data_IF_062584635647
#
_entry.id   IF_062584635647
#
_cell.length_a   1.000
_cell.length_b   1.000
_cell.length_c   1.000
_cell.angle_alpha   90.00
_cell.angle_beta   90.00
_cell.angle_gamma   90.00
#
_symmetry.space_group_name_H-M   'P 1'
#
loop_
_entity.id
_entity.type
_entity.pdbx_description
1 polymer ?
#
# COMPACT_ATOMS: atom_id res chain seq x y z
N UNK A 1 -36.37 -33.27 23.34
CA UNK A 1 -36.20 -31.73 22.38
C UNK A 1 -36.78 -31.94 21.16
N UNK A 2 -38.01 -31.26 20.77
CA UNK A 2 -38.24 -31.62 19.34
C UNK A 2 -37.33 -31.52 18.56
N UNK A 3 -37.51 -32.25 17.12
CA UNK A 3 -36.56 -31.66 15.85
C UNK A 3 -36.39 -30.72 15.49
N UNK A 4 -37.80 -29.58 15.31
CA UNK A 4 -38.06 -27.99 15.44
C UNK A 4 -37.00 -27.67 16.10
N UNK A 5 -36.77 -27.41 17.61
CA UNK A 5 -36.48 -26.84 18.42
C UNK A 5 -34.71 -26.75 17.80
N UNK A 6 -34.09 -27.83 18.12
CA UNK A 6 -32.74 -28.52 17.26
C UNK A 6 -32.38 -27.75 15.70
N UNK A 7 -33.39 -27.69 15.05
CA UNK A 7 -33.15 -26.76 13.91
C UNK A 7 -33.18 -25.63 13.65
N UNK A 8 -34.12 -24.78 14.91
CA UNK A 8 -34.44 -23.69 15.06
C UNK A 8 -32.49 -23.43 15.74
N UNK A 9 -32.39 -23.77 16.29
CA UNK A 9 -31.09 -23.60 16.99
C UNK A 9 -30.13 -23.61 16.45
N UNK A 10 -29.71 -24.15 15.54
CA UNK A 10 -28.86 -24.59 14.63
C UNK A 10 -29.07 -23.68 13.53
N UNK A 11 -30.22 -23.02 12.80
CA UNK A 11 -30.40 -22.21 12.18
C UNK A 11 -29.59 -20.77 12.44
N UNK A 12 -30.46 -20.48 14.03
CA UNK A 12 -30.06 -18.76 14.31
C UNK A 12 -28.12 -18.99 14.86
N UNK A 13 -27.61 -20.39 15.07
CA UNK A 13 -26.31 -20.49 15.43
C UNK A 13 -25.34 -20.02 13.81
N UNK A 14 -25.95 -20.53 12.89
CA UNK A 14 -25.67 -20.24 11.11
C UNK A 14 -25.57 -18.88 11.18
N UNK A 15 -26.67 -18.10 11.22
CA UNK A 15 -26.72 -16.68 10.47
C UNK A 15 -26.04 -15.92 11.61
N UNK A 16 -25.41 -16.51 13.17
CA UNK A 16 -24.99 -15.45 13.49
C UNK A 16 -23.11 -15.78 13.70
N UNK A 17 -22.93 -16.99 12.97
CA UNK A 17 -21.91 -17.17 12.55
C UNK A 17 -21.51 -16.42 11.29
N UNK A 18 -22.58 -16.45 10.39
CA UNK A 18 -22.71 -15.64 9.14
C UNK A 18 -22.22 -14.09 9.11
N UNK A 19 -23.38 -13.76 10.20
CA UNK A 19 -22.97 -12.21 10.41
C UNK A 19 -21.55 -11.50 11.57
N UNK A 20 -21.17 -12.88 12.07
CA UNK A 20 -19.45 -12.20 12.60
C UNK A 20 -18.75 -12.50 11.26
N UNK A 21 -18.90 -13.29 11.09
CA UNK A 21 -17.86 -13.87 9.98
C UNK A 21 -17.84 -12.19 9.16
N UNK A 22 -19.04 -11.90 8.71
CA UNK A 22 -18.74 -10.98 7.70
C UNK A 22 -18.53 -9.70 8.30
N UNK A 23 -18.99 -9.42 9.28
CA UNK A 23 -18.46 -7.98 10.07
C UNK A 23 -17.06 -8.22 10.46
N UNK A 24 -16.65 -9.29 10.71
CA UNK A 24 -15.33 -9.31 10.61
C UNK A 24 -13.84 -8.59 9.26
N UNK A 25 -14.78 -9.41 8.55
CA UNK A 25 -13.97 -9.10 7.22
C UNK A 25 -14.69 -7.80 6.40
N UNK A 26 -16.01 -7.51 6.62
CA UNK A 26 -16.43 -6.09 5.73
C UNK A 26 -15.38 -5.23 6.41
N UNK A 27 -15.38 -5.00 7.56
CA UNK A 27 -15.43 -4.18 8.72
C UNK A 27 -13.44 -3.94 8.37
N UNK A 28 -12.53 -5.12 8.13
CA UNK A 28 -11.20 -4.74 8.42
C UNK A 28 -10.38 -3.85 7.50
N UNK A 29 -10.01 -3.06 7.79
CA UNK A 29 -9.22 -2.04 7.21
C UNK A 29 -7.54 -2.49 7.37
N UNK A 30 -6.62 -1.85 6.19
CA UNK A 30 -5.27 -1.96 6.41
C UNK A 30 -4.70 -0.55 7.02
N UNK A 31 -3.98 -0.18 7.48
CA UNK A 31 -3.50 1.57 7.86
C UNK A 31 -1.96 1.37 7.50
N UNK A 32 -1.50 2.55 6.72
CA UNK A 32 -0.24 2.61 6.88
C UNK A 32 0.70 2.45 8.13
N UNK A 33 2.03 1.85 7.82
CA UNK A 33 3.18 2.01 8.65
C UNK A 33 3.62 2.57 9.48
N UNK A 34 4.98 2.39 10.44
CA UNK A 34 5.33 3.58 10.54
C UNK A 34 6.87 3.51 10.42
N UNK A 35 7.40 3.37 8.93
CA UNK A 35 8.30 2.98 8.10
C UNK A 35 7.95 3.21 6.93
N UNK A 36 9.27 4.31 6.06
CA UNK A 36 9.11 4.41 5.31
C UNK A 36 10.64 4.80 4.57
N UNK A 37 11.33 4.43 2.93
CA UNK A 37 12.05 4.66 2.83
C UNK A 37 12.06 5.08 1.33
N UNK A 38 13.44 5.57 0.56
CA UNK A 38 13.83 6.48 -0.77
C UNK A 38 14.63 6.13 -0.90
N UNK A 39 15.34 5.74 -2.07
CA UNK A 39 16.92 6.15 -3.11
C UNK A 39 17.69 7.34 -2.98
N UNK A 40 18.33 6.98 -3.17
CA UNK A 40 19.44 8.39 -3.26
C UNK A 40 19.16 9.39 -3.87
N UNK A 41 18.05 9.28 -4.95
CA UNK A 41 17.58 9.99 -6.17
C UNK A 41 16.26 10.99 -5.61
N UNK A 42 15.99 10.90 -4.55
CA UNK A 42 14.95 11.01 -3.74
C UNK A 42 15.62 12.23 -2.56
N UNK A 43 14.77 13.22 -2.43
CA UNK A 43 14.84 14.34 -1.09
C UNK A 43 13.64 14.34 -0.19
N UNK A 44 14.04 13.61 1.18
CA UNK A 44 12.61 14.04 2.30
C UNK A 44 12.74 14.92 2.56
N UNK A 45 11.35 16.04 2.94
CA UNK A 45 10.96 17.27 3.16
C UNK A 45 9.99 16.91 4.32
N UNK A 46 10.20 17.28 5.74
CA UNK A 46 9.02 16.92 6.99
C UNK A 46 8.53 18.31 7.06
N UNK A 47 7.32 18.67 6.79
CA UNK A 47 7.06 19.90 7.76
C UNK A 47 5.84 19.90 8.46
N UNK A 48 5.92 20.06 9.69
CA UNK A 48 4.64 19.81 11.23
C UNK A 48 4.52 18.34 10.37
N UNK A 49 3.06 18.02 10.16
CA UNK A 49 2.77 16.47 10.27
C UNK A 49 2.57 16.02 8.81
N UNK A 50 3.68 16.55 8.14
CA UNK A 50 3.34 16.02 6.58
C UNK A 50 5.00 15.64 6.35
N UNK A 51 5.29 14.92 5.74
CA UNK A 51 6.52 14.18 4.92
C UNK A 51 6.21 13.90 3.57
N UNK A 52 7.44 14.55 2.54
CA UNK A 52 6.85 14.53 1.55
C UNK A 52 8.37 14.05 0.82
N UNK A 53 8.26 12.91 0.05
CA UNK A 53 8.95 12.11 -0.61
C UNK A 53 9.54 13.07 -1.86
N UNK A 54 10.63 13.66 -2.49
CA UNK A 54 10.43 14.38 -3.57
C UNK A 54 11.55 13.65 -4.56
N UNK A 55 10.91 13.40 -6.11
CA UNK A 55 11.79 13.08 -6.84
C UNK A 55 11.82 14.29 -8.08
N UNK A 56 13.05 14.79 -8.71
CA UNK A 56 12.83 15.13 -9.85
C UNK A 56 12.35 14.70 -10.99
N UNK A 57 11.38 15.05 -11.82
CA UNK A 57 10.99 14.87 -13.25
C UNK A 57 11.63 14.50 -14.24
N UNK A 58 11.83 13.25 -14.33
CA UNK A 58 13.01 12.83 -15.77
C UNK A 58 11.98 11.87 -16.44
N UNK A 59 11.47 12.68 -17.60
CA UNK A 59 10.71 11.76 -18.55
C UNK A 59 11.07 10.16 -18.84
N UNK A 60 10.38 9.32 -18.27
CA UNK A 60 10.73 7.54 -18.83
C UNK A 60 11.51 6.86 -18.03
N UNK A 61 12.26 7.80 -17.04
CA UNK A 61 12.83 7.03 -16.12
C UNK A 61 12.41 6.14 -14.55
N UNK A 62 12.96 5.46 -14.20
CA UNK A 62 12.52 4.41 -13.11
C UNK A 62 12.89 5.27 -11.38
N UNK A 63 11.78 5.50 -11.07
CA UNK A 63 11.97 5.60 -8.79
C UNK A 63 11.53 4.43 -8.52
N UNK A 64 12.09 4.87 -7.27
CA UNK A 64 12.12 3.16 -6.17
C UNK A 64 11.59 4.09 -4.72
N UNK A 65 10.57 3.74 -4.42
CA UNK A 65 10.40 4.26 -2.86
C UNK A 65 10.00 3.07 -2.02
N UNK A 66 9.96 3.03 -0.92
CA UNK A 66 9.26 2.28 0.12
C UNK A 66 8.19 2.78 1.53
N UNK A 67 7.02 1.63 1.06
CA UNK A 67 6.20 2.82 2.57
C UNK A 67 5.80 1.00 3.01
N UNK A 68 5.08 0.96 4.24
CA UNK A 68 4.92 -0.40 5.18
C UNK A 68 3.66 -0.16 4.85
N UNK A 69 3.05 -1.33 5.07
CA UNK A 69 1.54 -1.74 5.07
C UNK A 69 0.97 -2.52 6.29
N UNK A 70 0.32 -1.49 7.27
CA UNK A 70 0.14 -2.13 8.70
C UNK A 70 -1.55 -3.23 8.59
N UNK A 71 -1.22 -3.84 9.37
CA UNK A 71 -2.84 -4.80 9.47
C UNK A 71 -2.99 -4.16 11.03
N UNK A 72 -3.45 -3.34 11.22
CA UNK A 72 -4.21 -3.18 13.11
C UNK A 72 -5.10 -4.06 13.22
N UNK A 73 -5.55 -4.82 12.62
CA UNK A 73 -6.62 -5.74 12.91
C UNK A 73 -6.36 -7.72 13.60
N UNK A 74 -6.99 -8.19 14.40
CA UNK A 74 -7.29 -8.84 15.50
C UNK A 74 -7.00 -10.65 14.23
N UNK A 75 -6.89 -10.34 13.31
CA UNK A 75 -6.92 -11.58 11.99
C UNK A 75 -5.69 -11.26 11.07
N UNK A 76 -4.67 -12.34 10.37
CA UNK A 76 -4.12 -12.01 9.51
C UNK A 76 -4.58 -11.82 8.48
N UNK A 77 -3.98 -10.93 7.65
CA UNK A 77 -4.26 -10.96 6.35
C UNK A 77 -3.34 -11.52 5.26
N UNK A 78 -4.00 -11.97 3.69
CA UNK A 78 -3.42 -12.03 2.84
C UNK A 78 -3.35 -10.88 1.67
N UNK A 79 -2.02 -10.00 1.62
CA UNK A 79 -1.90 -8.81 0.37
C UNK A 79 -1.29 -10.07 -0.62
N UNK A 80 -2.10 -9.61 -2.15
CA UNK A 80 -2.13 -10.41 -3.15
C UNK A 80 -1.47 -9.53 -3.98
N UNK A 81 -1.92 -8.13 -4.04
CA UNK A 81 -1.43 -6.77 -4.99
C UNK A 81 -1.64 -6.11 -4.05
N UNK A 82 -0.26 -4.87 -5.29
CA UNK A 82 -0.44 -3.28 -4.73
C UNK A 82 -0.53 -2.71 -5.70
N UNK A 83 -1.00 -1.81 -6.09
CA UNK A 83 -0.92 -0.93 -7.02
C UNK A 83 -0.98 0.63 -7.04
N UNK A 84 -0.62 1.94 -7.58
CA UNK A 84 -0.46 3.52 -7.15
C UNK A 84 -1.59 3.96 -7.87
N UNK A 85 -2.40 3.41 -8.76
CA UNK A 85 -3.47 3.86 -9.69
C UNK A 85 -4.60 2.72 -9.28
N UNK A 86 -5.83 3.23 -8.84
CA UNK A 86 -7.13 2.30 -8.97
C UNK A 86 -8.38 3.04 -9.96
N UNK A 87 -7.63 3.26 -11.10
CA UNK A 87 -8.56 3.87 -12.27
C UNK A 87 -8.19 2.53 -13.38
N UNK A 88 -9.15 2.73 -14.71
CA UNK A 88 -8.43 2.58 -15.67
C UNK A 88 -7.12 2.42 -16.08
N UNK A 89 -6.43 1.33 -16.83
CA UNK A 89 -4.87 1.69 -17.16
C UNK A 89 -4.66 2.85 -17.73
N UNK A 90 -5.43 3.15 -18.95
CA UNK A 90 -5.44 4.39 -19.82
C UNK A 90 -5.32 5.49 -18.66
N UNK A 91 -5.67 5.64 -17.94
CA UNK A 91 -5.71 6.65 -16.83
C UNK A 91 -4.43 6.39 -15.74
N UNK A 92 -3.63 5.93 -15.62
CA UNK A 92 -2.35 5.72 -14.32
C UNK A 92 -1.67 6.53 -14.91
N UNK A 93 -1.55 7.62 -14.39
CA UNK A 93 0.23 8.74 -14.29
C UNK A 93 1.22 7.96 -13.63
N UNK A 94 1.61 6.63 -13.20
CA UNK A 94 2.13 6.25 -12.86
C UNK A 94 2.07 4.91 -12.79
N UNK A 95 2.55 4.12 -13.78
CA UNK A 95 2.88 2.28 -13.88
C UNK A 95 3.82 2.06 -12.99
N UNK A 96 3.37 1.14 -12.40
CA UNK A 96 4.61 0.14 -11.46
C UNK A 96 5.09 -0.40 -12.05
N UNK A 97 6.61 -1.16 -12.37
CA UNK A 97 7.33 -1.68 -13.40
C UNK A 97 7.41 -3.02 -12.34
N UNK A 98 7.74 -2.52 -10.59
CA UNK A 98 7.92 -3.72 -9.75
C UNK A 98 8.03 -3.10 -8.09
N UNK A 99 7.47 -4.60 -7.69
CA UNK A 99 7.04 -4.75 -6.14
C UNK A 99 8.00 -5.41 -6.03
N UNK A 100 8.43 -5.39 -4.54
CA UNK A 100 9.04 -6.04 -3.62
C UNK A 100 8.90 -6.27 -2.22
N UNK A 101 9.30 -6.98 -1.49
CA UNK A 101 9.12 -6.81 -0.09
C UNK A 101 9.79 -7.82 0.72
N UNK A 102 10.34 -6.96 1.97
CA UNK A 102 10.80 -7.44 3.05
C UNK A 102 9.87 -8.30 3.72
N UNK A 103 10.09 -9.94 3.87
CA UNK A 103 9.54 -10.59 4.99
C UNK A 103 9.88 -9.40 6.06
N UNK A 104 8.70 -9.56 7.17
CA UNK A 104 9.66 -8.78 8.85
C UNK A 104 9.91 -9.94 9.36
N UNK A 105 11.07 -10.21 9.55
CA UNK A 105 11.86 -10.86 9.91
C UNK A 105 12.08 -10.16 11.61
N UNK A 106 11.80 -10.29 12.29
CA UNK A 106 11.45 -9.96 13.92
C UNK A 106 13.23 -9.44 14.53
N UNK A 107 13.77 -10.60 13.40
CA UNK A 107 15.26 -10.70 13.89
C UNK A 107 16.17 -9.57 13.48
N UNK A 108 15.93 -8.74 12.60
CA UNK A 108 16.67 -7.76 11.72
C UNK A 108 16.16 -6.38 12.08
N UNK A 109 16.79 -5.45 12.65
CA UNK A 109 16.92 -4.10 12.70
C UNK A 109 16.25 -3.31 11.68
N UNK A 110 16.79 -3.88 10.60
CA UNK A 110 16.70 -3.28 9.22
C UNK A 110 15.15 -3.52 8.56
N UNK A 111 14.35 -2.51 8.56
CA UNK A 111 13.03 -2.45 7.81
C UNK A 111 12.82 -2.63 5.63
N UNK A 112 13.93 -1.74 5.89
CA UNK A 112 14.19 -2.01 4.24
C UNK A 112 15.35 -1.73 4.02
N UNK A 113 15.76 -3.51 3.57
CA UNK A 113 16.81 -3.48 2.99
C UNK A 113 16.30 -4.09 1.63
N UNK A 114 16.85 -3.36 0.44
CA UNK A 114 16.87 -3.37 -0.73
C UNK A 114 17.53 -4.84 -1.79
N UNK A 115 18.76 -5.15 -1.01
CA UNK A 115 19.12 -6.81 -1.74
C UNK A 115 18.55 -7.72 -0.73
N UNK A 116 17.71 -7.89 -0.35
CA UNK A 116 16.93 -8.60 0.56
C UNK A 116 15.47 -8.85 0.07
N UNK A 117 15.23 -7.93 -0.93
CA UNK A 117 13.57 -7.49 -1.29
C UNK A 117 13.36 -8.65 -2.18
N UNK A 118 12.14 -9.44 -1.97
CA UNK A 118 11.96 -10.44 -3.03
C UNK A 118 10.78 -9.74 -3.83
N UNK A 119 10.32 -10.48 -5.25
CA UNK A 119 9.31 -9.85 -5.72
C UNK A 119 7.91 -10.22 -5.05
N UNK A 120 6.62 -8.93 -4.92
CA UNK A 120 6.03 -9.19 -4.04
C UNK A 120 4.71 -10.25 -5.42
N UNK A 121 4.35 -11.83 -4.17
CA UNK A 121 3.42 -12.99 -5.07
C UNK A 121 2.23 -12.21 -4.41
N UNK A 122 2.31 -13.65 -3.06
CA UNK A 122 0.85 -13.47 -2.40
C UNK A 122 1.97 -13.46 -0.81
N UNK A 123 1.60 -12.76 -0.02
CA UNK A 123 2.31 -12.30 1.88
C UNK A 123 1.33 -12.62 2.80
N UNK A 124 1.33 -12.91 3.87
CA UNK A 124 0.68 -13.03 4.88
C UNK A 124 1.12 -11.94 5.71
N UNK A 125 0.16 -10.56 6.40
CA UNK A 125 0.73 -10.59 7.39
C UNK A 125 0.20 -10.29 8.53
N UNK A 126 0.92 -10.54 9.71
CA UNK A 126 -0.15 -11.07 10.98
C UNK A 126 -0.53 -10.17 11.67
N UNK A 127 -1.66 -10.31 12.79
CA UNK A 127 -2.44 -9.23 13.50
C UNK A 127 -1.04 -8.17 14.07
N UNK A 128 -1.56 -7.12 13.97
CA UNK A 128 -0.41 -5.97 14.70
C UNK A 128 0.90 -5.85 13.67
N UNK A 129 0.91 -6.49 12.45
CA UNK A 129 2.37 -6.35 12.24
C UNK A 129 2.32 -5.41 10.38
N UNK A 130 3.48 -4.83 9.87
CA UNK A 130 3.98 -4.21 8.67
C UNK A 130 4.43 -5.22 7.79
N UNK A 131 4.09 -5.03 7.13
CA UNK A 131 5.09 -5.12 5.11
C UNK A 131 5.85 -4.12 4.59
N UNK A 132 6.65 -4.12 4.85
CA UNK A 132 7.45 -2.98 4.30
C UNK A 132 7.24 -3.48 2.62
N UNK A 133 7.08 -2.58 2.01
CA UNK A 133 7.20 -2.82 0.46
C UNK A 133 8.26 -2.06 -0.39
N UNK A 134 8.68 -2.30 -1.40
CA UNK A 134 9.06 -1.28 -2.19
C UNK A 134 8.43 -1.48 -3.63
N UNK A 135 8.49 -0.25 -4.08
CA UNK A 135 7.35 0.11 -5.42
C UNK A 135 8.43 1.01 -6.16
N UNK A 136 8.52 0.32 -7.43
CA UNK A 136 9.17 0.91 -8.25
C UNK A 136 7.95 1.41 -9.54
N UNK A 137 8.13 2.60 -9.80
CA UNK A 137 7.44 3.42 -10.47
C UNK A 137 8.13 3.66 -12.07
N UNK A 138 7.27 4.13 -13.27
CA UNK A 138 7.70 4.59 -14.29
C UNK A 138 7.57 6.26 -14.04
N UNK A 139 8.25 7.20 -13.85
CA UNK A 139 7.90 8.98 -14.62
C UNK A 139 7.48 8.86 -16.13
N UNK A 140 6.30 9.59 -16.02
CA UNK A 140 5.62 9.14 -17.36
C UNK A 140 6.20 9.74 -18.44
N UNK A 141 6.14 9.15 -20.01
CA UNK A 141 7.41 10.08 -20.73
C UNK A 141 5.89 11.01 -21.41
N UNK A 142 6.02 12.48 -20.41
CA UNK A 142 5.38 13.51 -21.24
C UNK A 142 5.80 14.71 -20.75
N UNK A 143 5.36 15.97 -21.49
CA UNK A 143 6.24 16.96 -20.96
C UNK A 143 4.96 17.35 -19.80
N UNK A 144 5.71 18.23 -18.87
CA UNK A 144 5.55 18.72 -18.32
C UNK A 144 5.69 20.35 -18.02
N UNK A 145 4.61 21.23 -17.67
CA UNK A 145 5.14 22.41 -17.63
C UNK A 145 6.06 23.00 -16.47
N UNK A 146 7.05 24.02 -16.40
CA UNK A 146 7.91 24.30 -15.11
C UNK A 146 7.40 24.51 -14.23
N UNK A 147 8.17 23.91 -13.25
CA UNK A 147 7.39 24.38 -11.42
C UNK A 147 6.08 23.53 -11.21
N UNK A 148 5.40 22.51 -12.28
CA UNK A 148 4.42 21.35 -11.95
C UNK A 148 5.23 20.34 -11.63
N UNK A 149 4.21 19.63 -10.91
CA UNK A 149 4.49 18.37 -10.27
C UNK A 149 3.83 17.34 -10.28
N UNK A 150 3.53 16.25 -9.74
CA UNK A 150 2.85 14.87 -10.06
C UNK A 150 3.39 14.41 -8.47
N UNK A 151 1.61 13.79 -7.84
CA UNK A 151 1.57 13.33 -6.56
C UNK A 151 1.36 11.96 -6.34
N UNK A 152 1.89 11.64 -5.34
CA UNK A 152 0.87 10.22 -4.81
C UNK A 152 1.19 10.11 -3.43
N UNK A 153 -0.60 9.83 -2.68
CA UNK A 153 -0.43 9.66 -0.78
C UNK A 153 -1.11 8.17 -0.57
N UNK A 154 -1.72 7.33 -1.49
CA UNK A 154 -1.99 6.30 -1.56
C UNK A 154 -1.03 5.02 -2.08
N UNK A 155 -1.75 3.72 -1.69
CA UNK A 155 -1.71 2.86 -2.52
C UNK A 155 -2.70 2.10 -2.45
N UNK A 156 -3.15 1.84 -3.66
CA UNK A 156 -4.25 0.61 -4.03
C UNK A 156 -3.94 -0.47 -3.52
N UNK A 157 -4.37 -1.25 -2.24
CA UNK A 157 -3.75 -2.69 -1.84
C UNK A 157 -5.34 -3.61 -2.18
N UNK A 158 -5.07 -4.84 -2.56
CA UNK A 158 -5.60 -6.05 -2.86
C UNK A 158 -5.31 -6.74 -1.80
N UNK A 159 -6.24 -7.48 -0.92
CA UNK A 159 -6.08 -7.89 -0.10
C UNK A 159 -7.30 -9.44 0.47
N UNK A 160 -6.78 -10.42 1.19
CA UNK A 160 -7.91 -11.63 1.63
C UNK A 160 -7.65 -11.12 3.14
N UNK A 161 -9.16 -11.10 3.68
CA UNK A 161 -9.33 -11.22 5.14
C UNK A 161 -10.32 -12.49 5.12
N UNK A 162 -10.01 -13.57 6.05
CA UNK A 162 -10.17 -14.78 6.60
C UNK A 162 -10.71 -15.61 4.68
N UNK A 163 -10.25 -15.09 3.66
CA UNK A 163 -10.75 -15.92 2.49
C UNK A 163 -11.59 -14.72 1.63
N UNK A 164 -12.18 -13.89 1.80
CA UNK A 164 -12.99 -12.92 1.80
C UNK A 164 -11.68 -11.57 1.21
N UNK A 165 -11.82 -11.12 -0.67
CA UNK A 165 -11.34 -10.14 -1.34
C UNK A 165 -11.80 -8.84 -0.65
N UNK A 166 -10.90 -8.10 -0.93
CA UNK A 166 -10.67 -6.95 -0.73
C UNK A 166 -10.05 -6.14 -1.26
N UNK A 167 -10.30 -4.69 -1.33
CA UNK A 167 -10.03 -3.72 -2.27
C UNK A 167 -9.62 -2.88 -1.35
N UNK A 168 -8.28 -1.57 -1.03
CA UNK A 168 -8.37 -0.39 -0.46
C UNK A 168 -7.40 0.58 -0.75
N UNK A 169 -7.38 1.92 -0.96
CA UNK A 169 -6.28 2.76 -1.17
C UNK A 169 -5.80 2.79 0.36
N UNK A 170 -4.73 2.29 0.55
CA UNK A 170 -3.64 3.18 1.93
C UNK A 170 -2.60 3.75 2.10
N UNK A 171 -3.11 5.01 2.93
CA UNK A 171 -2.36 6.08 3.19
C UNK A 171 -0.90 5.61 2.67
N UNK A 172 0.07 5.81 2.15
CA UNK A 172 1.29 5.59 2.58
C UNK A 172 2.25 6.43 3.68
N UNK A 173 1.62 7.16 4.24
CA UNK A 173 2.48 8.05 5.52
C UNK A 173 3.09 8.98 5.02
N UNK A 174 3.13 9.68 3.69
CA UNK A 174 3.83 10.81 3.09
C UNK A 174 2.61 10.58 1.84
N UNK A 175 3.46 12.10 1.15
CA UNK A 175 3.18 12.06 -0.26
C UNK A 175 4.50 11.56 -0.70
N UNK A 176 4.19 11.03 -1.77
CA UNK A 176 5.42 11.28 -3.21
C UNK A 176 4.89 12.32 -3.77
N UNK A 177 5.79 13.07 -4.33
CA UNK A 177 5.90 14.01 -5.41
C UNK A 177 7.29 14.03 -6.27
N UNK A 178 6.81 14.08 -7.59
CA UNK A 178 7.96 14.13 -8.78
C UNK A 178 7.74 15.54 -9.30
N UNK A 179 8.62 16.28 -9.27
CA UNK A 179 8.63 17.81 -9.43
C UNK A 179 9.27 18.39 -10.99
N UNK A 180 9.02 19.02 -11.67
CA UNK A 180 9.72 19.54 -12.90
C UNK A 180 10.64 20.65 -12.30
N UNK A 181 11.40 20.62 -13.03
CA UNK A 181 12.55 21.67 -11.87
C UNK A 181 11.87 23.59 -12.35
N UNK A 182 12.24 24.66 -11.25
CA UNK A 182 11.54 25.78 -11.76
C UNK A 182 12.09 26.25 -13.11
N UNK A 183 11.17 25.92 -13.87
CA UNK A 183 11.66 26.68 -15.56
C UNK A 183 12.53 28.26 -15.09
N UNK A 184 13.31 28.48 -15.54
CA UNK A 184 14.56 29.47 -15.39
C UNK A 184 12.99 30.89 -15.95
N UNK A 185 13.17 31.42 -14.44
CA UNK A 185 11.66 33.13 -14.75
C UNK A 185 13.11 34.13 -14.46
N UNK A 186 13.59 34.82 -15.83
CA UNK A 186 14.45 36.07 -15.63
C UNK A 186 12.84 37.05 -14.67
N UNK A 187 13.23 37.62 -13.77
CA UNK A 187 12.65 38.69 -13.01
C UNK A 187 13.73 39.70 -13.66
#
# INVERSE_FOLDING_TARGET
MTRRRRLLVAATLAVALCAGYLSATIGHRLDHGGSWWHGTDAQSRTEGPRTELRFAFIPGTEVTFGASIRNPGPWPVTITGVTVNDGPADQHVFKILRLAVNHADKATAVVFDPAAAEPLRSVRVAAGEELPVFVTIMIPDVEMAPGSGLFLDDLAVDYEVLGLPRHQRVPMGFRLSVHSANGYVPG
#
